data_IF_366705877414
#
_entry.id   IF_366705877414
#
_cell.length_a   1.000
_cell.length_b   1.000
_cell.length_c   1.000
_cell.angle_alpha   90.00
_cell.angle_beta   90.00
_cell.angle_gamma   90.00
#
_symmetry.space_group_name_H-M   'P 1'
#
loop_
_entity.id
_entity.type
_entity.pdbx_description
1 polymer ?
#
# COMPACT_ATOMS: atom_id res chain seq x y z
N UNK A 1 -92.18 -3.11 32.11
CA UNK A 1 -92.61 -3.91 32.99
C UNK A 1 -90.79 -4.17 33.54
N UNK A 2 -89.84 -3.47 34.24
CA UNK A 2 -89.43 -3.75 35.21
C UNK A 2 -88.78 -5.12 34.74
N UNK A 3 -87.23 -4.77 35.46
CA UNK A 3 -86.22 -5.01 36.44
C UNK A 3 -85.93 -6.51 36.50
N UNK A 4 -84.30 -6.81 35.74
CA UNK A 4 -82.90 -6.62 36.73
C UNK A 4 -83.04 -8.03 37.68
N UNK A 5 -81.89 -8.91 37.31
CA UNK A 5 -81.01 -8.86 38.14
C UNK A 5 -80.26 -10.26 38.12
N UNK A 6 -78.50 -10.18 37.91
CA UNK A 6 -77.46 -10.55 38.01
C UNK A 6 -77.45 -12.24 38.48
N UNK A 7 -77.21 -12.96 38.86
CA UNK A 7 -75.48 -13.87 39.76
C UNK A 7 -75.26 -14.84 38.89
N UNK A 8 -73.83 -14.84 38.63
CA UNK A 8 -72.78 -15.97 38.86
C UNK A 8 -72.94 -17.37 38.58
N UNK A 9 -72.34 -18.16 37.20
CA UNK A 9 -71.38 -18.70 37.96
C UNK A 9 -70.05 -19.03 36.82
N UNK A 10 -69.61 -19.85 37.10
CA UNK A 10 -67.91 -19.57 36.78
C UNK A 10 -67.06 -20.11 35.05
N UNK A 11 -66.38 -20.07 35.04
CA UNK A 11 -64.79 -20.89 34.17
C UNK A 11 -64.94 -21.70 33.18
N UNK A 12 -64.63 -21.20 31.61
CA UNK A 12 -63.60 -22.19 31.05
C UNK A 12 -63.53 -21.27 30.28
N UNK A 13 -61.57 -21.12 30.46
CA UNK A 13 -60.74 -20.45 29.70
C UNK A 13 -60.18 -21.36 28.49
N UNK A 14 -60.07 -20.37 27.60
CA UNK A 14 -59.23 -20.92 26.23
C UNK A 14 -58.91 -19.71 25.46
N UNK A 15 -57.64 -19.89 26.17
CA UNK A 15 -56.73 -18.94 25.11
C UNK A 15 -56.27 -19.31 24.09
N UNK A 16 -56.77 -18.54 22.71
CA UNK A 16 -56.16 -19.03 21.40
C UNK A 16 -54.65 -18.13 21.34
N UNK A 17 -53.83 -19.09 21.33
CA UNK A 17 -52.49 -18.00 21.21
C UNK A 17 -52.57 -17.70 19.67
N UNK A 18 -52.39 -16.35 19.17
CA UNK A 18 -52.14 -15.98 17.75
C UNK A 18 -50.29 -15.99 17.72
N UNK A 19 -50.42 -17.05 17.04
CA UNK A 19 -48.11 -17.21 16.52
C UNK A 19 -48.36 -16.06 15.51
N UNK A 20 -47.48 -14.72 16.46
CA UNK A 20 -46.51 -13.59 15.67
C UNK A 20 -45.43 -14.76 15.47
N UNK A 21 -45.64 -15.08 14.12
CA UNK A 21 -44.56 -15.36 13.00
C UNK A 21 -43.74 -14.22 13.13
N UNK A 22 -42.43 -14.46 13.54
CA UNK A 22 -41.20 -13.48 13.66
C UNK A 22 -40.84 -13.60 12.28
N UNK A 23 -40.69 -12.90 11.52
CA UNK A 23 -39.95 -13.18 9.85
C UNK A 23 -38.47 -12.90 10.13
N UNK A 24 -37.82 -13.80 9.91
CA UNK A 24 -36.13 -14.30 10.06
C UNK A 24 -35.65 -13.23 10.28
N UNK A 25 -34.63 -12.88 10.92
CA UNK A 25 -33.49 -11.90 11.03
C UNK A 25 -33.19 -12.36 10.68
N UNK A 26 -32.32 -12.74 9.78
CA UNK A 26 -30.60 -13.43 8.82
C UNK A 26 -30.38 -12.39 7.53
N UNK A 27 -29.63 -11.81 7.27
CA UNK A 27 -27.79 -12.38 7.97
C UNK A 27 -27.40 -11.28 7.81
N UNK A 28 -27.62 -10.23 9.01
CA UNK A 28 -27.09 -8.76 9.58
C UNK A 28 -25.75 -9.09 9.92
N UNK A 29 -25.92 -10.17 11.10
CA UNK A 29 -24.60 -10.85 12.10
C UNK A 29 -23.55 -11.55 11.55
N UNK A 30 -23.79 -12.10 10.78
CA UNK A 30 -22.48 -13.06 10.11
C UNK A 30 -21.96 -11.63 9.53
N UNK A 31 -22.10 -10.82 8.76
CA UNK A 31 -21.54 -10.25 7.86
C UNK A 31 -21.10 -8.77 8.60
N UNK A 32 -21.62 -8.55 9.69
CA UNK A 32 -21.01 -7.39 10.54
C UNK A 32 -19.43 -8.07 11.61
N UNK A 33 -19.68 -9.40 11.77
CA UNK A 33 -18.42 -10.53 12.52
C UNK A 33 -17.46 -10.21 11.19
N UNK A 34 -17.23 -10.77 9.94
CA UNK A 34 -16.39 -10.25 9.08
C UNK A 34 -15.96 -9.08 8.79
N UNK A 35 -16.38 -8.32 8.84
CA UNK A 35 -16.39 -6.93 8.11
C UNK A 35 -15.59 -6.41 9.64
N UNK A 36 -15.76 -6.79 11.08
CA UNK A 36 -15.51 -6.42 12.42
C UNK A 36 -13.67 -7.07 12.44
N UNK A 37 -13.79 -8.40 12.17
CA UNK A 37 -12.67 -8.67 12.14
C UNK A 37 -11.47 -8.51 10.88
N UNK A 38 -12.01 -8.17 9.62
CA UNK A 38 -11.04 -7.63 8.50
C UNK A 38 -10.34 -6.31 9.40
N UNK A 39 -11.39 -5.20 9.77
CA UNK A 39 -10.86 -3.71 10.38
C UNK A 39 -10.01 -4.20 11.81
N UNK A 40 -10.46 -4.86 12.44
CA UNK A 40 -9.64 -5.61 13.63
C UNK A 40 -7.97 -6.01 13.30
N UNK A 41 -7.80 -7.02 12.37
CA UNK A 41 -6.69 -7.71 11.39
C UNK A 41 -5.69 -6.46 10.78
N UNK A 42 -6.67 -5.79 10.12
CA UNK A 42 -5.42 -4.28 9.92
C UNK A 42 -5.51 -2.96 11.04
N UNK A 43 -5.92 -3.16 11.94
CA UNK A 43 -5.46 -2.63 13.18
C UNK A 43 -3.89 -3.13 13.48
N UNK A 44 -4.18 -4.36 14.01
CA UNK A 44 -3.56 -4.93 14.62
C UNK A 44 -2.07 -5.36 13.65
N UNK A 45 -2.10 -5.20 12.40
CA UNK A 45 -0.59 -5.14 11.67
C UNK A 45 0.06 -3.53 11.87
N UNK A 46 -0.70 -2.56 11.62
CA UNK A 46 -0.57 -1.48 11.87
C UNK A 46 -0.23 -1.21 13.53
N UNK A 47 -0.19 -1.65 14.23
CA UNK A 47 -0.06 -1.36 15.76
C UNK A 47 1.13 -2.44 16.09
N UNK A 48 1.40 -3.33 15.54
CA UNK A 48 2.39 -4.41 15.66
C UNK A 48 2.33 -5.53 16.20
N UNK A 49 0.84 -5.99 16.26
CA UNK A 49 0.55 -7.32 16.66
C UNK A 49 -0.06 -7.89 15.78
N UNK A 50 1.19 -8.59 14.98
CA UNK A 50 0.82 -9.81 13.80
C UNK A 50 0.25 -11.02 14.32
N UNK A 51 0.32 -11.60 15.13
CA UNK A 51 -0.08 -12.36 15.59
C UNK A 51 -1.74 -12.28 16.02
N UNK A 52 -2.20 -11.10 16.33
CA UNK A 52 -3.26 -11.39 16.74
C UNK A 52 -4.36 -11.00 15.29
N UNK A 53 -3.70 -9.74 14.17
CA UNK A 53 -4.50 -9.80 13.16
C UNK A 53 -3.99 -10.90 12.28
N UNK A 54 -3.62 -11.83 12.18
CA UNK A 54 -3.29 -13.02 11.46
C UNK A 54 -4.09 -14.29 12.17
N UNK A 55 -4.79 -14.39 13.63
CA UNK A 55 -5.67 -14.45 14.32
C UNK A 55 -7.46 -14.21 13.76
N UNK A 56 -7.33 -13.14 13.72
CA UNK A 56 -8.98 -12.64 13.10
C UNK A 56 -8.92 -12.65 11.47
N UNK A 57 -8.13 -12.79 10.94
CA UNK A 57 -7.72 -13.52 9.17
C UNK A 57 -8.69 -14.75 9.51
N UNK A 58 -7.82 -15.54 10.61
CA UNK A 58 -8.11 -16.88 10.37
C UNK A 58 -9.44 -17.18 11.01
N UNK A 59 -10.15 -16.70 11.32
CA UNK A 59 -11.55 -16.33 12.08
C UNK A 59 -12.52 -16.21 10.95
N UNK A 60 -12.06 -15.07 10.36
CA UNK A 60 -12.98 -13.99 9.43
C UNK A 60 -12.70 -15.45 7.62
N UNK A 61 -12.04 -15.90 7.66
CA UNK A 61 -11.61 -16.93 6.90
C UNK A 61 -12.56 -18.26 7.17
N UNK A 62 -12.84 -18.38 7.92
CA UNK A 62 -13.20 -19.64 8.70
C UNK A 62 -14.77 -19.47 8.43
N UNK A 63 -15.05 -18.03 9.09
CA UNK A 63 -16.59 -17.85 8.38
C UNK A 63 -16.68 -17.24 7.06
N UNK A 64 -16.13 -17.10 6.21
CA UNK A 64 -16.15 -16.50 4.77
C UNK A 64 -14.73 -17.17 4.12
N UNK A 65 -14.75 -18.90 3.62
CA UNK A 65 -13.74 -18.91 3.03
C UNK A 65 -13.42 -19.16 1.66
N UNK A 66 -13.81 -17.86 1.25
CA UNK A 66 -14.04 -17.67 -0.31
C UNK A 66 -13.19 -15.72 -0.25
N UNK A 67 -13.11 -15.34 1.00
CA UNK A 67 -12.43 -13.84 1.18
C UNK A 67 -11.57 -13.78 0.95
N UNK A 68 -11.50 -12.90 -0.76
CA UNK A 68 -10.38 -12.84 -1.51
C UNK A 68 -9.24 -12.12 -0.69
N UNK A 69 -9.34 -10.89 -0.08
CA UNK A 69 -9.06 -10.09 0.24
C UNK A 69 -8.23 -10.38 1.69
N UNK A 70 -8.92 -11.11 2.35
CA UNK A 70 -8.38 -11.82 3.70
C UNK A 70 -7.35 -12.94 3.49
N UNK A 71 -7.95 -13.63 2.27
CA UNK A 71 -6.71 -14.39 2.17
C UNK A 71 -5.81 -14.22 1.47
N UNK A 72 -5.41 -13.18 0.90
CA UNK A 72 -4.33 -11.98 0.51
C UNK A 72 -3.60 -11.39 1.66
N UNK A 73 -4.49 -11.03 2.66
CA UNK A 73 -3.98 -10.75 3.79
C UNK A 73 -2.96 -11.80 4.54
N UNK A 74 -3.53 -12.59 4.52
CA UNK A 74 -3.25 -13.96 5.21
C UNK A 74 -2.37 -14.19 4.29
N UNK A 75 -2.02 -14.68 3.25
CA UNK A 75 -0.14 -14.88 2.88
C UNK A 75 0.37 -13.80 2.88
N UNK A 76 0.41 -12.50 3.13
CA UNK A 76 1.15 -11.30 2.97
C UNK A 76 2.12 -11.76 4.42
N UNK A 77 0.88 -11.78 5.54
CA UNK A 77 1.39 -11.32 6.88
C UNK A 77 1.82 -12.59 7.40
N UNK A 78 1.78 -13.88 6.77
CA UNK A 78 2.01 -14.80 7.18
C UNK A 78 3.28 -14.98 6.18
N UNK A 79 3.64 -14.37 5.36
CA UNK A 79 5.22 -13.92 4.72
C UNK A 79 5.89 -13.39 5.60
N UNK A 80 5.39 -12.06 6.25
CA UNK A 80 6.00 -11.29 7.32
C UNK A 80 6.32 -12.32 8.34
N UNK A 81 5.63 -13.12 8.94
CA UNK A 81 5.82 -13.59 10.53
C UNK A 81 7.04 -14.81 10.00
N UNK A 82 7.44 -15.20 8.78
CA UNK A 82 7.99 -16.38 8.45
C UNK A 82 7.43 -17.78 8.41
N UNK A 83 6.04 -17.70 8.09
CA UNK A 83 5.40 -18.95 7.73
C UNK A 83 5.03 -19.40 6.71
N UNK A 84 6.18 -20.46 5.89
CA UNK A 84 5.67 -20.68 4.40
C UNK A 84 5.08 -21.39 4.13
N UNK A 85 4.16 -21.92 5.44
CA UNK A 85 2.84 -23.22 5.66
C UNK A 85 1.98 -22.20 5.11
N UNK A 86 1.82 -21.39 6.01
CA UNK A 86 0.32 -20.68 5.96
C UNK A 86 -0.22 -20.10 4.82
N UNK A 87 1.25 -19.22 4.18
CA UNK A 87 1.60 -18.55 3.10
C UNK A 87 1.51 -19.38 1.56
N UNK A 88 1.48 -20.85 1.80
CA UNK A 88 1.14 -21.83 0.65
C UNK A 88 -0.58 -22.15 0.61
N UNK A 89 -0.71 -22.65 1.80
CA UNK A 89 -2.28 -22.79 2.11
C UNK A 89 -3.22 -21.64 1.66
N UNK A 90 -2.94 -20.14 1.93
CA UNK A 90 -3.67 -19.12 1.52
C UNK A 90 -3.64 -18.67 0.12
N UNK A 91 -2.61 -18.84 -0.19
CA UNK A 91 -2.12 -18.70 -1.84
C UNK A 91 -3.23 -19.39 -3.20
N UNK A 92 -2.62 -21.36 -2.11
CA UNK A 92 -3.60 -22.10 -2.96
C UNK A 92 -5.11 -22.31 -3.08
N UNK A 93 -5.54 -21.42 -1.54
CA UNK A 93 -7.05 -21.01 -1.69
C UNK A 93 -7.09 -20.02 -2.53
N UNK A 94 -6.24 -18.85 -2.96
CA UNK A 94 -6.62 -17.53 -3.40
C UNK A 94 -6.74 -17.56 -4.89
N UNK A 95 -5.75 -19.01 -5.60
CA UNK A 95 -6.11 -19.06 -6.53
C UNK A 95 -6.76 -20.08 -7.25
N UNK A 96 -7.80 -20.56 -6.52
CA UNK A 96 -8.73 -21.21 -6.91
C UNK A 96 -9.96 -20.39 -6.78
N UNK A 97 -10.33 -19.46 -5.94
CA UNK A 97 -11.52 -18.55 -6.10
C UNK A 97 -11.50 -17.13 -6.85
N UNK A 98 -9.72 -16.60 -7.01
CA UNK A 98 -9.40 -15.51 -7.29
C UNK A 98 -8.07 -15.36 -8.46
N UNK A 99 -7.96 -16.26 -9.74
CA UNK A 99 -6.40 -15.96 -10.13
C UNK A 99 -5.74 -14.84 -10.13
N UNK A 100 -6.48 -13.76 -10.56
CA UNK A 100 -6.19 -12.32 -10.19
C UNK A 100 -5.40 -11.74 -9.13
N UNK A 101 -6.41 -12.22 -8.02
CA UNK A 101 -5.97 -11.45 -7.00
C UNK A 101 -4.17 -12.43 -6.21
N UNK A 102 -4.90 -14.01 -6.82
CA UNK A 102 -3.67 -14.39 -6.55
C UNK A 102 -2.07 -14.01 -6.97
N UNK A 103 -2.24 -14.07 -8.34
CA UNK A 103 -1.17 -13.28 -8.92
C UNK A 103 -0.85 -11.74 -8.68
N UNK A 104 -1.54 -10.89 -7.94
CA UNK A 104 -1.45 -9.90 -7.52
C UNK A 104 -0.44 -9.87 -5.68
N UNK A 105 -1.47 -10.76 -5.16
CA UNK A 105 -0.76 -11.03 -3.96
C UNK A 105 0.72 -11.83 -3.97
N UNK A 106 1.25 -12.44 -5.22
CA UNK A 106 2.67 -13.23 -5.65
C UNK A 106 3.21 -12.02 -5.89
N UNK A 107 3.04 -10.76 -7.21
CA UNK A 107 3.60 -9.86 -7.25
C UNK A 107 4.49 -8.61 -5.78
N UNK A 108 3.36 -8.55 -4.74
CA UNK A 108 3.26 -8.09 -3.20
C UNK A 108 4.51 -9.17 -2.55
N UNK A 109 4.42 -9.84 -2.50
CA UNK A 109 5.63 -11.03 -1.89
C UNK A 109 6.69 -11.36 -2.86
N UNK A 110 6.99 -11.30 -4.12
CA UNK A 110 8.08 -10.87 -4.75
C UNK A 110 8.57 -9.63 -4.39
N UNK A 111 7.98 -8.55 -4.70
CA UNK A 111 7.94 -7.25 -4.32
C UNK A 111 8.53 -7.09 -3.13
N UNK A 112 8.01 -7.51 -1.86
CA UNK A 112 8.91 -7.06 -0.39
C UNK A 112 10.11 -8.18 -0.72
N UNK A 113 9.90 -9.13 -1.06
CA UNK A 113 11.58 -10.68 -1.27
C UNK A 113 12.43 -9.01 -1.49
N UNK A 114 12.16 -9.02 -3.42
CA UNK A 114 13.10 -8.01 -3.93
C UNK A 114 13.79 -6.63 -3.36
N UNK A 115 13.15 -5.66 -2.25
CA UNK A 115 12.98 -4.88 -1.80
C UNK A 115 13.79 -4.93 -0.32
N UNK A 116 13.71 -6.33 0.37
CA UNK A 116 15.16 -6.14 1.48
C UNK A 116 16.24 -6.56 0.91
N UNK A 117 16.52 -7.09 -0.24
CA UNK A 117 17.34 -7.34 -0.82
C UNK A 117 17.92 -6.16 -2.01
N UNK A 118 17.22 -4.80 -1.77
CA UNK A 118 18.02 -4.09 -2.36
C UNK A 118 19.17 -3.41 -2.03
N UNK A 119 20.28 -3.21 -2.37
CA UNK A 119 21.38 -2.56 -1.89
C UNK A 119 20.93 -0.90 -2.47
N UNK A 120 20.80 0.20 -1.39
CA UNK A 120 20.55 1.54 -2.01
C UNK A 120 22.92 1.66 -2.83
N UNK A 121 22.13 2.34 -3.95
CA UNK A 121 23.19 2.25 -4.79
C UNK A 121 23.42 3.80 -5.15
N UNK A 122 24.73 4.56 -4.67
CA UNK A 122 24.95 5.65 -5.46
C UNK A 122 25.64 6.22 -7.01
N UNK A 123 25.75 4.73 -7.89
CA UNK A 123 26.09 5.31 -9.06
C UNK A 123 24.90 5.22 -10.06
N UNK A 124 25.15 5.70 -10.81
CA UNK A 124 24.02 5.55 -12.22
C UNK A 124 23.91 4.24 -12.71
N UNK A 125 22.85 4.05 -13.36
CA UNK A 125 22.20 2.64 -14.22
C UNK A 125 22.85 3.34 -15.59
N UNK A 126 22.65 2.23 -16.08
CA UNK A 126 23.47 3.03 -17.98
C UNK A 126 22.02 2.23 -18.36
N UNK A 127 20.91 3.59 -18.63
CA UNK A 127 19.78 3.35 -18.91
C UNK A 127 19.52 4.29 -20.51
N UNK A 128 17.86 4.13 -20.84
CA UNK A 128 17.50 4.95 -21.99
C UNK A 128 16.13 4.99 -22.01
N UNK A 129 15.74 5.60 -23.28
CA UNK A 129 14.55 6.53 -23.08
C UNK A 129 13.80 6.21 -22.70
N UNK A 130 13.64 4.42 -22.87
CA UNK A 130 12.33 3.55 -22.23
C UNK A 130 13.11 3.17 -20.85
N UNK A 131 13.71 3.68 -20.29
CA UNK A 131 13.91 3.86 -18.46
C UNK A 131 13.36 5.24 -18.30
N UNK A 132 12.72 5.39 -16.96
CA UNK A 132 12.49 6.84 -16.38
C UNK A 132 13.04 6.89 -15.27
N UNK A 133 13.61 7.91 -14.84
CA UNK A 133 14.38 8.60 -13.68
C UNK A 133 13.13 8.94 -12.96
N UNK A 134 13.00 8.50 -11.40
CA UNK A 134 11.43 8.60 -10.77
C UNK A 134 12.46 9.11 -8.94
N UNK A 135 12.16 10.54 -9.18
CA UNK A 135 13.13 10.99 -7.74
C UNK A 135 11.82 11.50 -7.01
N UNK A 136 11.58 10.93 -5.30
CA UNK A 136 10.62 11.44 -4.78
C UNK A 136 11.09 12.05 -3.91
N UNK A 137 9.89 12.62 -3.45
CA UNK A 137 9.85 14.23 -2.34
C UNK A 137 10.57 13.39 -0.88
N UNK A 138 10.56 14.48 -0.38
CA UNK A 138 11.20 14.67 1.88
C UNK A 138 10.75 15.65 2.15
N UNK A 139 9.28 16.22 1.64
CA UNK A 139 9.00 17.60 2.58
C UNK A 139 10.02 18.86 2.12
N UNK A 140 9.45 19.98 1.99
CA UNK A 140 10.13 21.26 1.73
C UNK A 140 9.86 22.17 3.64
N UNK A 141 10.73 23.10 3.27
CA UNK A 141 10.88 23.71 4.96
C UNK A 141 9.50 25.09 4.28
N UNK A 142 9.08 25.66 5.87
CA UNK A 142 7.97 26.40 5.41
C UNK A 142 7.90 27.55 4.84
N UNK A 143 9.67 27.96 4.62
CA UNK A 143 9.75 29.25 3.39
C UNK A 143 9.81 28.90 2.21
N UNK A 144 9.30 27.29 1.89
CA UNK A 144 9.44 26.71 0.62
C UNK A 144 10.86 26.61 0.09
N UNK A 145 12.06 26.57 0.58
CA UNK A 145 13.22 25.77 0.75
C UNK A 145 13.56 24.33 0.85
N UNK A 146 14.20 23.64 -0.26
CA UNK A 146 14.28 22.56 -0.55
C UNK A 146 15.08 22.13 1.00
N UNK A 147 15.02 21.08 1.68
CA UNK A 147 15.68 20.11 2.72
C UNK A 147 17.09 19.87 2.11
N UNK A 148 17.94 19.66 3.08
CA UNK A 148 19.36 19.36 2.79
C UNK A 148 19.18 17.73 2.34
N UNK A 149 18.16 16.61 2.67
CA UNK A 149 18.10 15.29 2.11
C UNK A 149 17.79 15.66 0.77
N UNK A 150 16.65 16.76 0.63
CA UNK A 150 16.23 16.56 -0.94
C UNK A 150 17.10 17.21 -2.04
N UNK A 151 17.74 17.97 -1.51
CA UNK A 151 18.62 18.51 -2.56
C UNK A 151 19.88 16.90 -2.90
N UNK A 152 19.92 16.11 -2.02
CA UNK A 152 21.17 14.91 -2.31
C UNK A 152 20.33 14.24 -2.66
N UNK A 153 19.25 13.90 -2.90
CA UNK A 153 18.44 13.24 -3.83
C UNK A 153 18.23 13.32 -5.60
N UNK A 154 18.15 14.96 -5.16
CA UNK A 154 18.21 15.62 -6.69
C UNK A 154 19.75 15.55 -7.32
N UNK A 155 20.68 15.66 -6.75
CA UNK A 155 22.05 15.34 -6.55
C UNK A 155 22.49 14.41 -7.62
N UNK A 156 21.83 13.38 -6.74
CA UNK A 156 21.62 11.17 -7.37
C UNK A 156 20.73 11.82 -8.72
N UNK A 157 19.77 12.58 -8.74
CA UNK A 157 19.11 12.44 -9.94
C UNK A 157 20.00 12.87 -11.09
N UNK A 158 19.99 13.99 -10.83
CA UNK A 158 20.87 14.77 -12.10
C UNK A 158 22.09 14.07 -12.27
N UNK A 159 22.91 13.22 -11.74
CA UNK A 159 23.66 12.66 -11.99
C UNK A 159 23.39 11.28 -12.93
N UNK A 160 22.24 11.01 -12.85
CA UNK A 160 21.64 10.01 -13.10
C UNK A 160 21.04 10.49 -14.76
N UNK A 161 20.22 11.61 -14.89
CA UNK A 161 20.13 12.03 -15.78
C UNK A 161 21.36 12.41 -16.93
N UNK A 162 22.16 12.96 -16.34
CA UNK A 162 23.72 12.73 -17.39
C UNK A 162 24.17 11.75 -18.17
N UNK A 163 23.93 10.54 -17.02
CA UNK A 163 24.26 9.21 -17.72
C UNK A 163 23.24 8.93 -18.34
N UNK A 164 22.17 9.16 -18.70
CA UNK A 164 20.94 8.70 -18.89
C UNK A 164 20.15 9.95 -20.14
N UNK A 165 20.74 10.76 -21.29
CA UNK A 165 20.42 11.88 -21.74
C UNK A 165 19.10 11.71 -22.51
N UNK A 166 18.77 10.50 -22.37
CA UNK A 166 17.59 10.30 -23.29
C UNK A 166 16.19 9.77 -22.65
N UNK A 167 16.51 9.35 -21.17
CA UNK A 167 15.18 9.04 -20.29
C UNK A 167 14.58 10.73 -19.99
N UNK A 168 13.40 10.13 -19.26
CA UNK A 168 12.57 11.34 -18.82
C UNK A 168 12.36 10.67 -17.71
N UNK A 169 12.54 12.31 -16.94
CA UNK A 169 12.51 12.51 -15.30
C UNK A 169 11.68 13.40 -14.85
N UNK A 170 10.83 12.00 -13.68
CA UNK A 170 9.23 12.22 -12.90
C UNK A 170 10.09 12.47 -11.72
N UNK A 171 9.82 13.84 -11.08
CA UNK A 171 9.52 14.39 -9.66
C UNK A 171 8.15 14.18 -9.26
N UNK A 172 8.15 13.67 -8.17
CA UNK A 172 7.05 13.32 -7.44
C UNK A 172 6.90 13.86 -6.20
N UNK A 173 5.57 14.62 -5.49
CA UNK A 173 5.40 14.92 -4.24
C UNK A 173 4.32 15.95 -3.97
N UNK A 174 3.66 15.95 -3.95
CA UNK A 174 2.43 16.61 -4.03
C UNK A 174 2.45 17.94 -2.50
N UNK A 175 3.03 17.97 -1.53
CA UNK A 175 2.61 18.55 -0.34
C UNK A 175 3.62 20.27 -0.57
N UNK A 176 2.67 21.37 -0.82
CA UNK A 176 2.84 22.28 -1.08
C UNK A 176 3.48 23.13 0.92
N UNK A 177 4.58 23.94 0.12
CA UNK A 177 4.82 24.98 1.43
C UNK A 177 5.39 26.50 0.50
N UNK A 178 4.97 27.33 0.82
CA UNK A 178 4.67 28.62 0.30
C UNK A 178 4.31 29.08 -0.96
N UNK A 179 3.12 28.37 -1.11
CA UNK A 179 2.87 28.15 -2.55
C UNK A 179 3.47 27.19 -3.75
N UNK A 180 4.62 26.59 -3.23
CA UNK A 180 4.96 25.67 -4.01
C UNK A 180 4.85 24.39 -3.54
N UNK A 181 4.84 23.37 -3.82
CA UNK A 181 4.45 22.00 -4.36
C UNK A 181 6.36 21.29 -4.46
N UNK A 182 6.48 20.53 -3.31
CA UNK A 182 7.89 19.41 -3.88
C UNK A 182 8.20 19.50 -5.15
N UNK A 183 7.59 19.04 -5.69
CA UNK A 183 7.84 18.43 -7.41
C UNK A 183 8.36 19.76 -8.39
N UNK A 184 7.64 20.74 -7.75
CA UNK A 184 7.60 22.05 -8.85
C UNK A 184 8.75 22.52 -8.42
N UNK A 185 9.51 22.34 -6.80
CA UNK A 185 11.19 22.75 -6.74
C UNK A 185 12.12 21.67 -6.97
N UNK A 186 11.37 20.73 -7.14
CA UNK A 186 12.51 19.58 -7.38
C UNK A 186 13.29 20.41 -8.81
N UNK A 187 11.82 20.32 -9.77
CA UNK A 187 11.55 20.73 -11.51
C UNK A 187 12.95 21.71 -11.50
N UNK A 188 12.53 23.01 -10.49
CA UNK A 188 13.06 24.21 -10.51
C UNK A 188 14.52 23.87 -10.32
N UNK A 189 15.43 23.07 -9.42
CA UNK A 189 16.28 22.92 -8.90
C UNK A 189 16.79 22.62 -10.55
N UNK A 190 16.66 21.38 -10.78
CA UNK A 190 17.19 20.63 -11.83
C UNK A 190 17.46 21.27 -12.89
N UNK A 191 16.46 21.96 -13.36
CA UNK A 191 16.39 22.66 -14.25
C UNK A 191 17.09 23.73 -14.29
N UNK A 192 17.53 24.68 -12.89
CA UNK A 192 18.65 25.45 -12.73
C UNK A 192 20.36 24.82 -12.77
N UNK A 193 20.26 23.63 -13.09
CA UNK A 193 21.41 22.91 -12.79
C UNK A 193 21.64 22.41 -14.21
N UNK A 194 21.11 22.75 -15.00
CA UNK A 194 21.21 22.48 -16.77
C UNK A 194 20.20 21.33 -17.36
N UNK A 195 19.11 20.74 -16.73
CA UNK A 195 18.53 20.07 -17.34
C UNK A 195 17.20 20.66 -18.55
N UNK A 196 17.52 20.10 -19.25
CA UNK A 196 16.27 20.23 -20.39
C UNK A 196 14.96 20.10 -19.49
N UNK A 197 14.04 21.56 -19.37
CA UNK A 197 12.71 21.46 -18.87
C UNK A 197 11.60 20.32 -19.57
N UNK A 198 11.43 20.39 -20.81
CA UNK A 198 10.70 19.29 -21.32
C UNK A 198 11.45 17.84 -21.06
N UNK A 199 12.47 17.91 -20.28
CA UNK A 199 12.65 16.09 -19.99
C UNK A 199 11.85 15.78 -18.16
N UNK A 200 11.64 16.76 -17.66
CA UNK A 200 11.14 16.75 -16.30
C UNK A 200 9.35 17.08 -15.98
N UNK A 201 9.21 15.87 -15.92
CA UNK A 201 7.26 15.91 -15.45
C UNK A 201 6.84 15.81 -14.24
N UNK A 202 6.25 16.82 -13.73
CA UNK A 202 5.88 17.18 -12.69
C UNK A 202 4.57 16.03 -12.03
N UNK A 203 5.10 15.07 -11.01
CA UNK A 203 3.97 15.06 -10.05
C UNK A 203 3.12 15.73 -9.25
N UNK A 204 2.54 16.82 -8.56
CA UNK A 204 2.39 17.05 -7.65
C UNK A 204 1.21 16.90 -6.90
N UNK A 205 0.74 15.73 -6.76
CA UNK A 205 -0.62 15.26 -6.16
C UNK A 205 -0.30 14.64 -4.48
N UNK A 206 0.84 13.63 -5.25
CA UNK A 206 0.90 12.70 -3.94
C UNK A 206 1.37 13.38 -2.52
N UNK A 207 0.85 12.72 -1.40
CA UNK A 207 1.17 12.84 -0.41
C UNK A 207 1.74 11.56 0.62
N UNK A 208 1.91 10.60 0.26
CA UNK A 208 2.43 9.64 0.22
C UNK A 208 3.49 8.67 -0.34
N UNK A 209 4.00 7.65 0.26
CA UNK A 209 5.51 7.08 -0.68
C UNK A 209 4.22 6.01 -1.70
N UNK A 210 2.76 5.41 -1.38
CA UNK A 210 2.12 4.88 -2.16
C UNK A 210 1.54 5.70 -3.44
N UNK A 211 1.31 6.59 -2.75
CA UNK A 211 0.89 7.81 -3.85
C UNK A 211 1.75 8.20 -4.83
N UNK A 212 3.31 8.38 -4.27
CA UNK A 212 4.26 8.71 -5.37
C UNK A 212 5.00 7.06 -6.27
N UNK A 213 4.54 5.99 -6.13
CA UNK A 213 4.45 5.11 -6.55
C UNK A 213 3.00 4.69 -7.90
N UNK A 214 2.27 4.71 -7.37
CA UNK A 214 0.68 4.99 -7.90
C UNK A 214 0.76 6.11 -8.87
N UNK A 215 1.32 7.04 -8.98
CA UNK A 215 0.43 8.41 -9.20
C UNK A 215 2.37 8.25 -10.72
N UNK A 216 3.51 8.09 -10.08
CA UNK A 216 4.78 7.99 -11.42
C UNK A 216 4.60 6.95 -12.27
N UNK A 217 3.88 5.54 -11.84
CA UNK A 217 3.89 4.36 -12.67
C UNK A 217 2.47 4.92 -13.77
N UNK A 218 1.96 5.69 -13.38
CA UNK A 218 0.54 6.18 -14.52
C UNK A 218 1.97 7.10 -15.72
N UNK A 219 2.30 7.95 -15.61
CA UNK A 219 3.12 8.98 -16.04
C UNK A 219 4.09 7.96 -17.08
N UNK A 220 5.13 6.97 -16.06
CA UNK A 220 6.06 6.34 -16.53
C UNK A 220 4.93 5.86 -18.21
N UNK A 221 4.08 5.42 -18.21
CA UNK A 221 3.75 4.68 -18.53
C UNK A 221 2.74 5.38 -19.74
N UNK A 222 2.52 6.95 -19.71
CA UNK A 222 2.24 7.85 -20.46
C UNK A 222 3.21 7.95 -21.58
N UNK A 223 4.35 7.94 -20.68
CA UNK A 223 5.76 8.74 -21.85
C UNK A 223 6.16 7.82 -22.68
N UNK A 224 5.75 6.55 -22.65
CA UNK A 224 6.14 4.90 -22.73
C UNK A 224 7.31 4.74 -22.31
N UNK A 225 7.87 4.80 -20.90
CA UNK A 225 8.31 4.24 -20.59
C UNK A 225 8.11 2.62 -19.36
N UNK A 226 8.45 1.32 -19.80
CA UNK A 226 8.72 0.18 -19.47
C UNK A 226 9.17 0.17 -18.24
N UNK A 227 10.27 1.05 -17.18
CA UNK A 227 10.78 0.22 -16.39
C UNK A 227 11.31 1.99 -15.55
N UNK A 228 11.75 1.81 -14.39
CA UNK A 228 12.46 3.05 -13.54
C UNK A 228 13.78 3.06 -12.68
N UNK A 229 14.86 3.92 -13.12
CA UNK A 229 15.49 3.73 -11.88
C UNK A 229 14.18 4.83 -10.83
N UNK A 230 14.78 4.29 -9.70
CA UNK A 230 13.74 5.13 -8.54
C UNK A 230 15.17 6.11 -7.84
N UNK A 231 14.72 7.28 -7.30
CA UNK A 231 15.96 8.18 -7.17
C UNK A 231 15.38 7.91 -5.58
N UNK A 232 16.05 8.37 -4.42
CA UNK A 232 15.04 8.34 -2.45
C UNK A 232 16.56 8.46 -1.96
N UNK A 233 16.11 8.76 -0.58
CA UNK A 233 17.56 8.27 0.40
C UNK A 233 17.62 7.04 0.95
N UNK A 234 18.70 6.64 1.03
CA UNK A 234 19.11 5.16 1.63
C UNK A 234 18.39 4.45 2.20
N UNK A 235 17.89 4.95 3.47
CA UNK A 235 16.92 4.57 4.54
C UNK A 235 15.68 4.50 4.01
N UNK A 236 15.04 4.56 3.16
CA UNK A 236 13.66 5.15 2.37
C UNK A 236 13.60 4.13 0.87
N UNK A 237 14.60 4.04 0.26
CA UNK A 237 15.10 3.31 -0.98
C UNK A 237 14.06 2.01 -0.73
N UNK A 238 14.25 1.14 -0.25
CA UNK A 238 13.62 -0.32 -0.09
C UNK A 238 11.90 -0.40 0.08
N UNK A 239 11.46 0.46 0.65
CA UNK A 239 10.42 0.64 0.69
C UNK A 239 9.65 1.22 -0.78
N UNK A 240 10.31 2.53 -1.31
CA UNK A 240 10.09 3.00 -2.89
C UNK A 240 10.11 1.61 -3.40
N UNK A 241 11.15 0.91 -3.46
CA UNK A 241 11.51 -0.19 -4.40
C UNK A 241 9.72 -1.06 -4.32
N UNK A 242 9.54 -1.70 -3.15
CA UNK A 242 8.41 -2.31 -3.16
C UNK A 242 7.22 -1.65 -3.36
N UNK A 243 6.83 -0.49 -3.03
CA UNK A 243 5.59 0.30 -4.10
C UNK A 243 5.73 0.17 -5.44
N UNK A 244 6.77 0.34 -6.17
CA UNK A 244 6.83 0.35 -7.77
C UNK A 244 6.48 -1.09 -8.32
N UNK A 245 7.67 -1.80 -7.63
CA UNK A 245 7.55 -2.85 -8.30
C UNK A 245 5.93 -3.34 -7.72
N UNK A 246 4.88 -3.44 -6.91
CA UNK A 246 3.60 -3.29 -6.72
C UNK A 246 3.00 -2.71 -7.91
N UNK A 247 3.20 -1.39 -7.71
CA UNK A 247 2.14 -0.39 -8.63
C UNK A 247 2.40 -0.84 -10.36
N UNK A 248 3.48 -1.85 -10.38
CA UNK A 248 3.58 -2.30 -11.65
C UNK A 248 4.61 -1.79 -12.53
N UNK A 249 5.69 -1.12 -12.19
CA UNK A 249 6.86 -0.18 -12.81
C UNK A 249 8.17 -1.66 -12.50
N UNK A 250 8.36 -1.94 -13.61
CA UNK A 250 10.27 -2.34 -13.47
C UNK A 250 10.97 -1.83 -12.90
N UNK A 251 11.05 -1.95 -11.76
CA UNK A 251 12.78 -1.48 -10.93
C UNK A 251 14.13 -1.61 -11.91
N UNK A 252 14.89 -1.30 -12.67
CA UNK A 252 15.73 -1.28 -12.90
C UNK A 252 17.56 -0.83 -12.32
N UNK A 253 16.85 0.36 -11.09
CA UNK A 253 17.92 1.06 -10.48
C UNK A 253 17.12 1.54 -9.38
N UNK A 254 18.39 1.49 -8.11
CA UNK A 254 17.70 1.70 -6.78
C UNK A 254 18.84 3.36 -6.57
N UNK A 255 18.51 4.44 -7.09
CA UNK A 255 19.73 5.29 -6.65
C UNK A 255 19.09 6.11 -5.45
N UNK A 256 20.48 6.29 -4.53
CA UNK A 256 21.07 6.94 -3.33
C UNK A 256 21.79 8.28 -3.40
N UNK A 257 21.23 8.46 -2.48
CA UNK A 257 22.75 9.91 -2.14
C UNK A 257 23.74 9.13 -1.12
N UNK A 258 24.70 9.61 -0.77
CA UNK A 258 26.10 9.02 -0.21
C UNK A 258 25.57 8.75 0.93
N UNK A 259 24.81 9.98 1.38
CA UNK A 259 24.20 10.36 3.24
C UNK A 259 23.73 9.05 3.64
N UNK A 260 24.13 8.60 5.01
CA UNK A 260 23.58 7.48 5.41
C UNK A 260 24.06 6.12 4.41
N UNK A 261 24.82 6.16 3.60
CA UNK A 261 24.82 4.88 2.71
C UNK A 261 25.33 4.00 3.56
N UNK A 262 26.24 3.77 3.93
CA UNK A 262 27.06 2.05 4.84
C UNK A 262 25.74 1.54 6.09
N UNK A 263 25.48 2.76 6.53
CA UNK A 263 24.24 2.28 7.94
C UNK A 263 23.43 1.60 6.95
N UNK A 264 22.75 1.66 5.76
CA UNK A 264 21.79 1.38 4.97
C UNK A 264 22.11 0.23 4.33
N UNK A 265 23.35 -0.38 3.83
CA UNK A 265 24.09 -1.59 3.05
C UNK A 265 23.22 -2.92 3.77
N UNK A 266 23.45 -3.34 4.37
CA UNK A 266 23.31 -4.22 5.64
C UNK A 266 21.19 -4.25 5.18
N UNK A 267 21.07 -5.87 5.29
CA UNK A 267 19.35 -6.28 4.86
C UNK A 267 19.13 -5.63 6.47
N UNK A 268 17.70 -4.77 6.34
CA UNK A 268 16.63 -4.47 7.93
C UNK A 268 16.27 -5.93 8.19
N UNK A 269 16.41 -5.56 9.87
CA UNK A 269 15.81 -6.61 10.46
C UNK A 269 14.42 -6.60 10.21
N UNK A 270 13.76 -7.76 10.26
CA UNK A 270 12.16 -8.40 10.29
C UNK A 270 11.03 -7.03 10.59
N UNK A 271 11.84 -6.86 11.74
CA UNK A 271 10.62 -5.92 12.76
C UNK A 271 10.80 -4.34 11.67
N UNK A 272 12.06 -4.37 11.17
CA UNK A 272 12.01 -2.95 10.08
C UNK A 272 11.55 -2.81 8.79
N UNK A 273 11.28 -4.24 8.71
CA UNK A 273 10.70 -4.34 7.46
C UNK A 273 8.89 -4.06 7.07
N UNK A 274 8.34 -3.98 8.06
CA UNK A 274 6.82 -3.77 8.89
C UNK A 274 6.50 -2.68 7.99
N UNK A 275 6.91 -1.64 7.76
CA UNK A 275 6.41 -0.52 6.60
C UNK A 275 6.94 -0.66 5.46
N UNK A 276 7.39 -1.72 4.63
CA UNK A 276 7.61 -2.14 3.67
C UNK A 276 6.21 -2.68 3.39
N UNK A 277 6.00 -3.93 4.23
CA UNK A 277 4.64 -4.51 4.23
C UNK A 277 3.65 -3.77 3.83
N UNK A 278 3.48 -2.54 5.02
CA UNK A 278 1.89 -1.89 4.72
C UNK A 278 1.92 -1.38 3.76
N UNK A 279 3.14 -0.53 3.43
CA UNK A 279 3.00 0.41 2.21
C UNK A 279 2.70 -0.27 0.49
N UNK A 280 3.20 -2.28 0.62
CA UNK A 280 3.55 -3.18 -0.33
C UNK A 280 2.01 -3.04 -0.13
N UNK A 281 0.70 -3.60 0.78
CA UNK A 281 -0.53 -3.77 1.26
C UNK A 281 -1.53 -2.84 0.48
N UNK A 282 -1.57 -1.03 0.64
CA UNK A 282 -1.87 -0.27 0.11
C UNK A 282 -1.91 0.16 -0.93
N UNK A 283 -0.84 0.07 -1.58
CA UNK A 283 -0.36 -0.07 -3.12
C UNK A 283 -0.58 -1.09 -3.63
N UNK A 284 -1.12 -1.78 -3.56
CA UNK A 284 -1.71 -3.48 -3.88
C UNK A 284 -3.54 -3.12 -3.89
N UNK A 285 -3.69 -1.88 -3.19
CA UNK A 285 -4.83 -1.35 -3.43
C UNK A 285 -6.21 -2.56 -2.17
N UNK A 286 -5.74 -3.07 -1.60
CA UNK A 286 -6.72 -4.01 -0.92
C UNK A 286 -6.87 -3.12 0.18
N UNK A 287 -8.42 -3.14 0.40
CA UNK A 287 -9.11 -2.05 0.99
C UNK A 287 -8.42 -1.68 2.69
N UNK A 288 -8.69 -0.74 3.49
CA UNK A 288 -7.71 -0.71 4.56
C UNK A 288 -8.66 -0.74 5.53
N UNK A 289 -10.12 -0.72 5.25
CA UNK A 289 -10.98 -1.06 6.26
C UNK A 289 -12.48 -1.38 5.06
N UNK A 290 -13.12 -2.07 5.72
CA UNK A 290 -14.13 -2.60 5.09
C UNK A 290 -15.82 -2.05 6.35
#
# INVERSE_FOLDING_TARGET
MKISKQWKQAAAAVLAAAAVTTAGIGPATAEADVTALYNSAQRHFTDGDDAAGRADLRALIAADPNDTEALALQAIWSHYAGDPGAVGEAMARLGAVDAGMAAGTSNVLRAVTAAAATLPNPLPALVGPQTGIVVLGYGLLPDGALRPELENRLTAAWLQAIAAPFSPVIVTGGNPQNGISEAEAMRRWLVGRGLPADRIHVEDRAGSTVQNALFSTRMLRDLGAHSAVVVTSPNHIRRAVADFIVAGTNVVGAMTSLEQLVSQLPPPARAAQRGIYLDATRTFELDTAR
#
